data_IF_871115283195
#
_entry.id   IF_871115283195
#
_cell.length_a   1.000
_cell.length_b   1.000
_cell.length_c   1.000
_cell.angle_alpha   90.00
_cell.angle_beta   90.00
_cell.angle_gamma   90.00
#
_symmetry.space_group_name_H-M   'P 1'
#
loop_
_entity.id
_entity.type
_entity.pdbx_description
1 polymer ?
#
# COMPACT_ATOMS: atom_id res chain seq x y z
N UNK A 1 59.45 24.47 74.88
CA UNK A 1 57.70 25.43 75.07
C UNK A 1 57.23 25.14 73.69
N UNK A 2 56.75 24.18 73.20
CA UNK A 2 55.92 23.95 72.14
C UNK A 2 54.65 24.23 71.78
N UNK A 3 54.03 24.79 71.27
CA UNK A 3 52.98 25.66 70.84
C UNK A 3 52.23 24.58 69.76
N UNK A 4 51.07 23.58 70.03
CA UNK A 4 50.45 23.04 69.15
C UNK A 4 49.34 23.82 68.41
N UNK A 5 50.01 24.05 67.32
CA UNK A 5 48.86 24.49 66.63
C UNK A 5 47.67 23.56 65.48
N UNK A 6 46.39 23.76 65.95
CA UNK A 6 45.11 22.72 65.40
C UNK A 6 45.65 22.74 64.02
N UNK A 7 45.54 22.02 63.08
CA UNK A 7 44.79 22.29 61.72
C UNK A 7 43.19 21.67 61.47
N UNK A 8 42.81 22.63 61.57
CA UNK A 8 41.46 22.19 60.66
C UNK A 8 41.38 21.86 59.37
N UNK A 9 41.01 20.38 59.43
CA UNK A 9 40.78 19.71 58.13
C UNK A 9 39.47 20.63 57.81
N UNK A 10 39.72 21.19 56.77
CA UNK A 10 38.34 21.30 55.88
C UNK A 10 38.19 20.19 54.69
N UNK A 11 36.90 19.70 55.09
CA UNK A 11 36.16 18.20 54.19
C UNK A 11 35.13 19.05 52.98
N UNK A 12 36.25 19.10 51.86
CA UNK A 12 35.31 19.72 50.32
C UNK A 12 34.53 18.69 50.49
N UNK A 13 33.11 18.75 50.53
CA UNK A 13 32.15 17.44 49.88
C UNK A 13 32.17 18.18 48.65
N UNK A 14 32.53 17.45 47.62
CA UNK A 14 32.22 17.56 46.16
C UNK A 14 30.97 17.39 45.88
N UNK A 15 29.93 17.67 45.63
CA UNK A 15 28.44 17.35 44.47
C UNK A 15 28.82 16.90 43.13
N UNK A 16 29.19 15.55 43.35
CA UNK A 16 29.44 15.32 41.59
C UNK A 16 28.09 15.72 41.18
N UNK A 17 27.73 16.33 40.30
CA UNK A 17 26.36 16.53 40.26
C UNK A 17 26.74 15.61 38.93
N UNK A 18 25.40 14.45 39.05
CA UNK A 18 25.06 13.24 38.01
C UNK A 18 24.10 14.29 36.78
N UNK A 19 24.86 14.55 35.89
CA UNK A 19 24.49 15.14 34.76
C UNK A 19 23.25 13.76 34.22
N UNK A 20 22.41 13.69 34.34
CA UNK A 20 21.33 12.91 33.63
C UNK A 20 21.96 12.48 32.45
N UNK A 21 22.40 11.61 31.83
CA UNK A 21 22.49 11.22 30.56
C UNK A 21 20.97 10.83 30.13
N UNK A 22 20.13 11.75 29.30
CA UNK A 22 18.80 11.41 29.01
C UNK A 22 18.95 10.70 27.31
N UNK A 23 18.66 9.32 28.02
CA UNK A 23 18.80 8.39 26.74
C UNK A 23 17.69 8.47 25.68
N UNK A 24 17.98 9.22 25.06
CA UNK A 24 17.78 9.78 23.36
C UNK A 24 17.61 8.60 23.04
N UNK A 25 16.29 8.01 22.64
CA UNK A 25 15.97 7.30 21.72
C UNK A 25 16.57 7.58 20.16
N UNK A 26 17.30 6.37 19.90
CA UNK A 26 17.84 6.83 18.12
C UNK A 26 16.69 6.40 17.53
N UNK A 27 16.34 7.47 16.75
CA UNK A 27 15.08 7.59 15.57
C UNK A 27 15.53 6.22 14.75
N UNK A 28 14.53 5.45 14.68
CA UNK A 28 14.41 4.38 13.71
C UNK A 28 14.58 4.92 12.42
N UNK A 29 15.31 4.50 11.36
CA UNK A 29 15.29 4.63 9.80
C UNK A 29 14.36 5.64 9.25
N UNK A 30 12.81 5.24 9.69
CA UNK A 30 11.38 5.66 9.29
C UNK A 30 11.06 6.96 10.12
N UNK A 31 11.66 7.25 11.83
CA UNK A 31 11.50 8.43 12.02
C UNK A 31 12.36 9.16 11.49
N UNK A 32 13.48 8.86 10.89
CA UNK A 32 14.65 9.88 10.75
C UNK A 32 13.82 10.43 9.69
N UNK A 33 13.50 9.84 8.43
CA UNK A 33 13.42 9.88 7.38
C UNK A 33 11.78 10.95 6.94
N UNK A 34 10.83 10.60 8.27
CA UNK A 34 9.71 11.16 8.20
C UNK A 34 10.65 12.80 8.83
N UNK A 35 11.12 13.36 9.90
CA UNK A 35 11.31 13.92 10.19
C UNK A 35 11.85 14.91 8.96
N UNK A 36 12.83 14.33 7.98
CA UNK A 36 13.82 14.85 7.24
C UNK A 36 12.76 15.58 6.24
N UNK A 37 11.40 14.81 6.28
CA UNK A 37 10.28 14.91 5.17
C UNK A 37 9.35 15.63 5.53
N UNK A 38 9.46 16.50 6.90
CA UNK A 38 8.71 17.53 7.33
C UNK A 38 7.32 17.03 8.12
N UNK A 39 7.46 15.55 8.69
CA UNK A 39 6.45 14.80 9.11
C UNK A 39 5.91 13.77 8.14
N UNK A 40 6.16 13.88 6.63
CA UNK A 40 5.15 13.05 5.64
C UNK A 40 5.73 11.98 5.59
N UNK A 41 4.81 10.76 6.24
CA UNK A 41 4.91 9.26 6.43
C UNK A 41 4.29 8.43 5.47
N UNK A 42 4.31 8.41 4.82
CA UNK A 42 3.26 7.37 3.53
C UNK A 42 2.73 6.34 4.17
N UNK A 43 3.67 5.33 4.73
CA UNK A 43 2.94 4.25 5.35
C UNK A 43 2.14 4.46 6.38
N UNK A 44 2.56 4.85 7.45
CA UNK A 44 1.90 5.29 8.54
C UNK A 44 0.27 6.21 8.41
N UNK A 45 0.12 7.07 6.90
CA UNK A 45 -1.14 7.42 6.46
C UNK A 45 -1.96 6.30 5.85
N UNK A 46 -1.00 5.36 5.15
CA UNK A 46 -2.23 4.24 4.83
C UNK A 46 -2.38 3.62 5.96
N UNK A 47 -1.72 3.26 6.86
CA UNK A 47 -1.70 2.15 7.80
C UNK A 47 -3.52 2.75 8.37
N UNK A 48 -3.27 3.90 9.01
CA UNK A 48 -4.29 4.85 9.73
C UNK A 48 -5.80 4.65 8.80
N UNK A 49 -5.63 4.80 7.54
CA UNK A 49 -6.89 4.96 6.91
C UNK A 49 -7.20 3.73 5.97
N UNK A 50 -6.27 1.94 6.47
CA UNK A 50 -6.44 1.06 5.49
C UNK A 50 -8.07 0.43 5.94
N UNK A 51 -8.26 0.04 7.24
CA UNK A 51 -9.08 -0.72 7.55
C UNK A 51 -10.48 0.45 7.87
N UNK A 52 -9.94 1.55 8.12
CA UNK A 52 -11.57 2.22 8.32
C UNK A 52 -11.87 2.74 7.57
N UNK A 53 -11.32 2.96 6.26
CA UNK A 53 -11.92 3.80 4.93
C UNK A 53 -11.19 2.78 3.31
N UNK A 54 -10.30 2.33 3.56
CA UNK A 54 -10.26 1.79 2.32
C UNK A 54 -10.42 0.06 2.17
N UNK A 55 -10.90 -0.74 3.07
CA UNK A 55 -11.56 -1.78 2.90
C UNK A 55 -12.83 -1.92 2.50
N UNK A 56 -13.93 -1.37 3.45
CA UNK A 56 -15.41 -0.15 3.15
C UNK A 56 -15.53 0.19 1.92
N UNK A 57 -14.59 1.76 1.48
CA UNK A 57 -14.72 1.85 0.10
C UNK A 57 -14.74 0.48 -0.70
N UNK A 58 -13.66 -0.34 -0.96
CA UNK A 58 -13.79 -1.04 -2.03
C UNK A 58 -14.93 -1.79 -1.95
N UNK A 59 -15.09 -2.47 -0.82
CA UNK A 59 -16.02 -3.52 -0.55
C UNK A 59 -17.08 -2.78 -0.96
N UNK A 60 -17.93 -1.55 -0.80
CA UNK A 60 -19.55 -1.08 -1.31
C UNK A 60 -18.65 -0.29 -2.70
N UNK A 61 -17.47 -0.57 -3.24
CA UNK A 61 -17.57 0.37 -4.86
C UNK A 61 -17.33 -0.88 -5.98
N UNK A 62 -16.69 -2.27 -5.28
CA UNK A 62 -16.64 -3.38 -6.47
C UNK A 62 -17.59 -4.27 -6.87
N UNK A 63 -17.46 -3.91 -8.17
CA UNK A 63 -18.91 -5.15 -9.14
C UNK A 63 -18.01 -6.11 -8.91
N UNK A 64 -19.07 -7.48 -9.44
CA UNK A 64 -18.25 -8.34 -9.80
C UNK A 64 -17.66 -8.15 -11.63
N UNK A 65 -16.37 -8.90 -11.29
CA UNK A 65 -15.24 -8.59 -12.58
C UNK A 65 -15.59 -8.59 -13.31
N UNK A 66 -16.51 -9.27 -14.26
CA UNK A 66 -17.19 -9.89 -15.64
C UNK A 66 -18.08 -8.94 -15.87
N UNK A 67 -18.86 -8.07 -14.78
CA UNK A 67 -19.88 -7.11 -15.25
C UNK A 67 -18.96 -5.57 -15.68
N UNK A 68 -18.36 -5.32 -14.20
CA UNK A 68 -17.29 -3.81 -14.36
C UNK A 68 -16.77 -4.08 -15.71
N UNK A 69 -15.66 -5.39 -15.99
CA UNK A 69 -15.14 -5.57 -17.64
C UNK A 69 -16.32 -5.53 -18.61
N UNK A 70 -16.73 -5.94 -18.74
CA UNK A 70 -18.07 -5.84 -20.03
C UNK A 70 -18.79 -3.93 -20.17
N UNK A 71 -18.75 -3.88 -18.95
CA UNK A 71 -18.99 -2.43 -18.91
C UNK A 71 -18.31 -1.21 -19.23
N UNK A 72 -17.00 -1.67 -19.01
CA UNK A 72 -15.68 -0.90 -19.19
C UNK A 72 -15.05 -0.87 -20.06
N UNK A 73 -15.71 -1.83 -21.20
CA UNK A 73 -15.15 -2.06 -22.72
C UNK A 73 -16.61 -1.44 -23.45
N UNK A 74 -17.55 -1.53 -23.14
CA UNK A 74 -18.68 -0.71 -23.52
C UNK A 74 -18.87 0.43 -23.77
N UNK A 75 -18.96 1.05 -22.22
CA UNK A 75 -18.85 2.63 -21.93
C UNK A 75 -18.21 2.72 -20.44
N UNK A 76 -16.73 3.06 -20.78
CA UNK A 76 -15.52 3.31 -19.65
C UNK A 76 -16.52 4.60 -18.45
N UNK A 77 -17.48 5.44 -19.31
CA UNK A 77 -17.61 6.45 -18.20
C UNK A 77 -18.64 5.77 -17.41
N UNK A 78 -19.84 5.15 -17.67
CA UNK A 78 -20.93 4.56 -17.22
C UNK A 78 -20.31 3.28 -16.09
N UNK A 79 -19.06 2.44 -16.31
CA UNK A 79 -18.38 1.96 -15.54
C UNK A 79 -18.04 2.72 -14.43
N UNK A 80 -17.01 3.76 -14.66
CA UNK A 80 -16.48 4.83 -13.84
C UNK A 80 -17.28 4.95 -13.02
N UNK A 81 -18.86 5.76 -13.55
CA UNK A 81 -19.44 6.19 -12.45
C UNK A 81 -20.08 4.97 -10.95
N UNK A 82 -20.17 4.11 -11.46
CA UNK A 82 -20.74 2.70 -11.03
C UNK A 82 -19.40 2.37 -10.26
N UNK A 83 -18.42 2.00 -10.53
CA UNK A 83 -17.43 0.93 -9.96
C UNK A 83 -16.07 1.63 -10.10
N UNK A 84 -15.71 3.00 -10.71
CA UNK A 84 -14.38 3.24 -10.81
C UNK A 84 -14.19 4.60 -9.96
N UNK A 85 -12.95 5.33 -10.29
CA UNK A 85 -12.77 6.77 -9.59
C UNK A 85 -11.61 6.94 -11.33
N UNK A 86 -11.58 8.41 -11.01
CA UNK A 86 -10.86 8.92 -12.15
C UNK A 86 -10.26 9.98 -11.54
N UNK A 87 -9.04 10.67 -11.39
CA UNK A 87 -8.39 11.95 -10.92
C UNK A 87 -8.80 12.74 -12.41
N UNK A 88 -9.16 14.13 -11.72
CA UNK A 88 -9.97 15.36 -12.31
C UNK A 88 -8.47 15.67 -13.24
N UNK A 89 -6.95 15.57 -12.43
CA UNK A 89 -5.97 16.54 -13.28
C UNK A 89 -5.28 15.51 -14.09
N UNK A 90 -4.75 15.54 -14.85
CA UNK A 90 -4.17 15.22 -16.23
C UNK A 90 -5.02 14.09 -16.93
N UNK A 91 -4.48 13.00 -17.32
CA UNK A 91 -4.75 12.39 -18.41
C UNK A 91 -4.67 11.00 -17.99
N UNK A 92 -5.31 10.36 -16.50
CA UNK A 92 -5.35 9.65 -15.69
C UNK A 92 -6.31 8.78 -15.80
N UNK A 93 -5.91 6.93 -16.77
CA UNK A 93 -7.37 6.21 -16.72
C UNK A 93 -8.33 6.02 -15.69
N UNK A 94 -9.55 5.92 -16.13
CA UNK A 94 -10.36 5.24 -15.39
C UNK A 94 -9.70 3.67 -14.18
N UNK A 95 -9.86 3.91 -13.05
CA UNK A 95 -9.47 3.12 -12.36
C UNK A 95 -10.53 2.37 -11.87
N UNK A 96 -11.18 1.10 -12.18
CA UNK A 96 -11.96 0.29 -11.41
C UNK A 96 -11.87 -0.60 -9.51
N UNK A 97 -12.72 -0.67 -9.25
CA UNK A 97 -12.87 -1.55 -8.01
C UNK A 97 -13.65 -2.70 -8.25
N UNK A 98 -13.16 -4.14 -8.11
CA UNK A 98 -14.00 -5.21 -8.73
C UNK A 98 -14.03 -6.33 -7.68
N UNK A 99 -14.67 -7.42 -7.68
CA UNK A 99 -14.22 -8.35 -7.11
C UNK A 99 -14.10 -9.74 -8.00
N UNK A 100 -13.24 -10.18 -8.07
CA UNK A 100 -12.74 -11.06 -8.69
C UNK A 100 -12.79 -12.24 -8.27
N UNK A 101 -13.46 -13.82 -9.06
CA UNK A 101 -13.84 -14.74 -8.48
C UNK A 101 -13.49 -15.92 -9.67
N UNK A 102 -12.90 -16.76 -9.61
CA UNK A 102 -12.37 -17.75 -10.63
C UNK A 102 -11.63 -18.77 -10.95
N UNK A 103 -10.49 -19.30 -11.74
CA UNK A 103 -10.12 -20.27 -11.34
C UNK A 103 -8.67 -19.83 -12.26
N UNK A 104 -7.63 -20.38 -11.52
CA UNK A 104 -5.98 -19.90 -11.71
C UNK A 104 -5.42 -20.91 -12.87
N UNK A 105 -5.74 -20.14 -14.49
CA UNK A 105 -5.26 -20.86 -15.20
C UNK A 105 -3.92 -20.94 -15.73
N UNK A 106 -3.30 -19.69 -15.05
CA UNK A 106 -1.23 -19.80 -15.23
C UNK A 106 -1.04 -18.86 -14.20
N UNK A 107 0.16 -19.54 -13.84
CA UNK A 107 0.92 -18.77 -12.52
C UNK A 107 2.50 -18.50 -12.87
N UNK A 108 2.82 -17.27 -13.05
CA UNK A 108 3.92 -16.59 -12.74
C UNK A 108 5.12 -16.52 -11.57
N UNK A 109 5.67 -17.11 -10.50
CA UNK A 109 5.77 -17.06 -9.58
C UNK A 109 7.43 -16.96 -9.44
N UNK A 110 8.27 -16.88 -10.35
CA UNK A 110 9.49 -17.35 -10.06
C UNK A 110 9.86 -15.36 -10.29
N UNK A 111 9.45 -14.46 -10.67
CA UNK A 111 9.78 -13.22 -11.01
C UNK A 111 9.58 -12.61 -9.80
N UNK A 112 10.30 -11.16 -9.30
CA UNK A 112 9.37 -10.33 -7.93
C UNK A 112 8.36 -9.90 -9.12
N UNK A 113 7.70 -9.82 -9.63
CA UNK A 113 6.36 -8.94 -10.26
C UNK A 113 6.03 -10.58 -10.74
N UNK A 114 5.62 -11.11 -9.92
CA UNK A 114 5.15 -12.39 -10.13
C UNK A 114 3.42 -12.33 -9.71
N UNK A 115 2.17 -13.05 -10.78
CA UNK A 115 1.69 -13.29 -11.24
C UNK A 115 0.34 -14.40 -11.12
N UNK A 116 -0.73 -14.27 -11.28
CA UNK A 116 -1.52 -15.23 -12.20
C UNK A 116 -2.51 -14.52 -12.66
N UNK A 117 -2.95 -15.63 -14.12
CA UNK A 117 -3.97 -15.30 -14.35
C UNK A 117 -4.85 -16.31 -14.19
N UNK A 118 -6.41 -15.62 -14.41
CA UNK A 118 -7.56 -15.88 -13.62
C UNK A 118 -8.68 -16.06 -14.62
N UNK A 119 -9.48 -16.97 -14.98
CA UNK A 119 -10.56 -17.03 -15.37
C UNK A 119 -11.77 -17.34 -14.87
N UNK A 120 -12.42 -15.97 -15.12
CA UNK A 120 -13.83 -15.69 -14.43
C UNK A 120 -15.12 -15.70 -14.94
N UNK A 121 -15.88 -16.62 -15.86
CA UNK A 121 -16.36 -17.04 -16.97
C UNK A 121 -16.78 -18.46 -17.27
N UNK A 122 -15.74 -18.91 -16.49
CA UNK A 122 -15.15 -20.36 -16.93
C UNK A 122 -14.74 -20.90 -18.53
N UNK A 123 -14.47 -19.97 -19.26
CA UNK A 123 -14.67 -19.85 -20.90
C UNK A 123 -13.17 -21.41 -21.37
N UNK A 124 -12.39 -21.62 -19.82
CA UNK A 124 -10.69 -22.01 -20.29
C UNK A 124 -9.84 -20.76 -20.43
N UNK A 125 -9.91 -19.49 -20.46
CA UNK A 125 -8.85 -18.35 -21.00
C UNK A 125 -8.99 -17.57 -19.89
N UNK A 126 -8.25 -16.63 -19.89
CA UNK A 126 -7.54 -15.52 -18.87
C UNK A 126 -8.53 -14.16 -19.19
N UNK A 127 -9.36 -13.87 -17.98
CA UNK A 127 -10.05 -12.51 -18.18
C UNK A 127 -9.26 -11.77 -17.50
N UNK A 128 -8.10 -11.86 -16.38
CA UNK A 128 -7.74 -11.02 -15.29
C UNK A 128 -6.52 -11.50 -15.29
N UNK A 129 -5.07 -10.65 -14.63
CA UNK A 129 -4.46 -10.90 -14.52
C UNK A 129 -3.69 -10.44 -12.92
N UNK A 130 -3.79 -11.12 -11.72
CA UNK A 130 -3.70 -11.02 -10.66
C UNK A 130 -2.07 -10.77 -9.88
N UNK A 131 -1.87 -9.77 -10.10
CA UNK A 131 -0.31 -9.51 -9.06
C UNK A 131 -0.14 -9.94 -7.86
N UNK A 132 0.66 -10.46 -7.48
CA UNK A 132 0.76 -11.79 -6.28
C UNK A 132 2.39 -11.30 -5.85
N UNK A 133 3.64 -10.51 -6.68
CA UNK A 133 4.55 -10.61 -6.32
C UNK A 133 5.33 -9.28 -5.72
N UNK A 134 6.09 -9.28 -4.66
CA UNK A 134 6.08 -8.60 -4.13
C UNK A 134 6.51 -6.74 -4.48
N UNK A 135 6.98 -7.18 -6.40
CA UNK A 135 7.00 -5.85 -6.78
C UNK A 135 5.40 -5.42 -7.67
N UNK A 136 4.76 -5.20 -6.75
CA UNK A 136 3.27 -4.35 -7.91
C UNK A 136 3.92 -3.38 -8.48
N UNK A 137 2.73 -3.38 -10.24
CA UNK A 137 3.38 -2.01 -10.97
C UNK A 137 1.93 -1.26 -10.40
N UNK A 138 1.78 -0.35 -10.53
CA UNK A 138 1.07 0.98 -10.69
C UNK A 138 0.63 1.17 -9.15
N UNK A 139 -0.09 1.86 -9.63
CA UNK A 139 -1.21 2.50 -7.96
C UNK A 139 -2.29 2.38 -7.93
N UNK A 140 -3.03 1.27 -8.58
CA UNK A 140 -4.86 1.22 -8.92
C UNK A 140 -5.05 1.07 -7.75
N UNK A 141 -4.67 0.94 -6.14
CA UNK A 141 -5.48 0.60 -4.89
C UNK A 141 -5.85 2.36 -4.73
N UNK A 142 -4.61 2.76 -4.76
CA UNK A 142 -4.64 4.49 -4.16
C UNK A 142 -5.68 5.10 -5.45
N UNK A 143 -5.69 4.52 -6.88
CA UNK A 143 -6.03 5.56 -7.70
C UNK A 143 -7.71 5.11 -7.61
N UNK A 144 -7.90 4.35 -7.43
CA UNK A 144 -9.31 4.00 -7.35
C UNK A 144 -10.30 4.87 -6.38
N UNK A 145 -9.49 5.01 -5.11
CA UNK A 145 -10.30 6.44 -3.93
C UNK A 145 -10.84 6.97 -4.38
N UNK A 146 -11.59 7.48 -4.42
CA UNK A 146 -12.07 9.01 -4.79
C UNK A 146 -12.16 10.07 -3.23
N UNK A 147 -11.85 9.37 -2.61
CA UNK A 147 -11.52 10.85 -1.37
C UNK A 147 -10.28 10.53 -0.89
N UNK A 148 -9.03 10.68 -1.63
CA UNK A 148 -7.86 10.59 -1.99
C UNK A 148 -7.75 11.52 -3.34
N UNK A 149 -7.00 12.69 -2.68
CA UNK A 149 -6.35 13.50 -3.71
C UNK A 149 -5.16 14.33 -3.54
N UNK A 150 -4.24 14.39 -5.36
CA UNK A 150 -3.36 15.41 -5.42
C UNK A 150 -3.05 16.40 -5.01
N UNK A 151 -3.74 17.11 -4.22
CA UNK A 151 -3.59 18.08 -4.38
C UNK A 151 -3.71 18.27 -2.27
N UNK A 152 -3.45 17.30 -1.70
CA UNK A 152 -3.21 16.94 -0.23
C UNK A 152 -2.00 17.06 -0.34
N UNK A 153 -0.93 16.98 -1.36
CA UNK A 153 0.23 16.38 -1.42
C UNK A 153 0.89 17.41 -1.78
N UNK A 154 2.32 17.49 -1.41
CA UNK A 154 2.96 19.36 -1.54
C UNK A 154 3.53 18.88 -2.88
N UNK A 155 3.93 17.77 -3.50
CA UNK A 155 4.41 17.33 -5.05
C UNK A 155 3.85 16.07 -5.73
N UNK A 156 4.45 15.50 -6.71
CA UNK A 156 4.62 14.55 -7.27
C UNK A 156 5.04 13.06 -6.61
N UNK A 157 6.60 13.66 -6.17
CA UNK A 157 7.04 12.88 -5.22
C UNK A 157 6.38 11.88 -4.34
N UNK A 158 5.92 13.27 -3.52
CA UNK A 158 4.64 12.70 -2.02
C UNK A 158 3.74 11.60 -2.58
N UNK A 159 2.97 12.35 -3.32
CA UNK A 159 1.90 11.37 -4.76
C UNK A 159 2.28 10.11 -4.69
N UNK A 160 3.18 10.03 -5.50
CA UNK A 160 3.79 8.69 -5.88
C UNK A 160 4.79 7.44 -4.77
N UNK A 161 5.08 8.18 -3.69
CA UNK A 161 5.67 7.30 -2.36
C UNK A 161 4.16 7.04 -1.34
N UNK A 162 2.95 7.58 -1.96
CA UNK A 162 1.66 7.57 -0.88
C UNK A 162 0.98 6.17 -1.61
N UNK A 163 1.27 6.61 -3.02
CA UNK A 163 1.04 5.13 -4.03
C UNK A 163 1.65 3.58 -3.63
N UNK A 164 2.95 4.66 -3.54
CA UNK A 164 3.80 2.99 -3.35
C UNK A 164 3.75 2.12 -2.08
N UNK A 165 3.26 3.29 -1.09
CA UNK A 165 2.94 2.66 0.36
C UNK A 165 1.71 2.01 0.37
N UNK A 166 0.71 2.05 -0.37
CA UNK A 166 -0.32 1.36 -0.98
C UNK A 166 0.01 0.07 -0.94
N UNK A 167 1.14 -0.20 -2.21
CA UNK A 167 1.68 -1.41 -2.39
C UNK A 167 2.52 -2.49 -1.90
N UNK A 168 2.71 -1.69 -0.47
CA UNK A 168 3.70 -2.00 0.87
C UNK A 168 3.00 -2.64 1.48
N UNK A 169 2.01 -2.14 1.97
CA UNK A 169 1.00 -2.55 2.74
C UNK A 169 0.51 -3.66 2.31
N UNK A 170 -0.37 -3.54 1.14
CA UNK A 170 -1.34 -5.00 0.46
C UNK A 170 -0.05 -6.06 0.53
N UNK A 171 1.63 -5.95 0.09
CA UNK A 171 2.37 -7.15 0.05
C UNK A 171 2.68 -7.54 1.39
N UNK A 172 2.53 -6.39 2.45
CA UNK A 172 2.68 -7.53 3.80
C UNK A 172 1.93 -8.13 4.50
N UNK A 173 0.38 -7.57 4.38
CA UNK A 173 -1.01 -7.53 4.71
C UNK A 173 -1.46 -9.38 3.94
N UNK A 174 -0.93 -9.25 2.90
CA UNK A 174 -1.47 -10.36 2.03
C UNK A 174 -1.04 -11.13 1.00
N UNK A 175 -0.17 -10.85 -0.12
CA UNK A 175 0.61 -10.93 -0.81
C UNK A 175 2.44 -12.07 -0.36
N UNK A 176 2.71 -11.84 0.78
CA UNK A 176 3.61 -11.97 0.87
C UNK A 176 3.48 -13.96 1.72
N UNK A 177 1.91 -13.86 2.30
CA UNK A 177 1.47 -14.68 3.04
C UNK A 177 0.61 -15.92 1.46
N UNK A 178 0.58 -15.81 0.50
CA UNK A 178 -0.07 -16.87 -0.73
C UNK A 178 1.42 -17.84 -0.91
N UNK A 179 1.02 -18.74 -1.00
CA UNK A 179 1.48 -20.00 -1.68
C UNK A 179 1.88 -19.77 -2.88
N UNK A 180 3.11 -20.15 -3.22
CA UNK A 180 3.94 -19.98 -4.58
C UNK A 180 4.03 -20.83 -6.02
N UNK A 181 3.51 -22.20 -5.19
CA UNK A 181 3.43 -23.14 -5.84
C UNK A 181 2.14 -24.36 -5.90
N UNK A 182 2.34 -24.92 -6.65
CA UNK A 182 -0.07 -25.49 -6.93
C UNK A 182 -0.80 -24.64 -7.21
N UNK A 183 -0.43 -23.43 -7.84
CA UNK A 183 -1.83 -22.14 -7.90
C UNK A 183 -2.65 -22.83 -8.88
N UNK A 184 -2.02 -23.05 -10.04
CA UNK A 184 -2.93 -23.62 -11.43
C UNK A 184 -4.07 -24.34 -11.07
N UNK A 185 -5.16 -24.00 -11.57
CA UNK A 185 -6.50 -25.38 -10.81
C UNK A 185 -7.40 -24.84 -9.87
N UNK A 186 -6.91 -24.05 -8.81
CA UNK A 186 -6.79 -23.51 -7.59
C UNK A 186 -8.23 -21.80 -8.29
N UNK A 187 -9.24 -22.29 -6.84
CA UNK A 187 -9.84 -20.75 -7.20
C UNK A 187 -9.42 -19.76 -6.63
N UNK A 188 -9.65 -18.97 -6.44
CA UNK A 188 -9.25 -17.34 -6.22
C UNK A 188 -10.39 -16.48 -5.79
N UNK A 189 -10.37 -15.56 -4.76
CA UNK A 189 -11.52 -15.14 -4.73
C UNK A 189 -11.04 -13.64 -4.00
N UNK A 190 -10.89 -12.47 -4.50
CA UNK A 190 -10.32 -11.42 -4.46
C UNK A 190 -10.95 -10.18 -4.52
N UNK A 191 -10.93 -9.00 -3.64
CA UNK A 191 -11.27 -7.62 -3.83
C UNK A 191 -9.87 -6.32 -4.47
N UNK A 192 -10.45 -6.15 -5.52
CA UNK A 192 -9.03 -5.03 -5.81
C UNK A 192 -9.64 -4.31 -6.29
N UNK A 193 -8.37 -3.45 -7.28
CA UNK A 193 -8.95 -2.18 -8.29
C UNK A 193 -7.56 -2.20 -9.57
N UNK A 194 -8.32 -1.80 -10.44
CA UNK A 194 -7.16 -2.12 -11.54
C UNK A 194 -7.81 -0.73 -12.53
N UNK A 195 -6.36 -0.21 -13.63
CA UNK A 195 -6.71 0.71 -14.20
C UNK A 195 -7.28 0.11 -15.94
N UNK A 196 -8.34 0.93 -16.47
CA UNK A 196 -8.48 0.83 -17.95
C UNK A 196 -7.47 0.09 -18.54
N UNK A 197 -7.47 -1.14 -19.12
CA UNK A 197 -6.81 -1.76 -19.92
C UNK A 197 -6.83 -1.33 -21.07
N UNK A 198 -5.29 -1.05 -21.71
CA UNK A 198 -5.41 -1.13 -22.88
C UNK A 198 -6.48 -2.31 -24.06
N UNK A 199 -6.85 -1.99 -25.07
CA UNK A 199 -7.58 -2.77 -25.65
C UNK A 199 -6.62 -4.08 -25.97
N UNK A 200 -7.39 -5.18 -26.10
CA UNK A 200 -6.74 -6.57 -26.58
C UNK A 200 -5.49 -6.69 -25.10
N UNK A 201 -5.59 -6.27 -24.15
CA UNK A 201 -5.12 -6.61 -22.58
C UNK A 201 -5.97 -6.88 -21.76
N UNK A 202 -5.46 -8.04 -20.67
CA UNK A 202 -5.85 -8.11 -19.34
C UNK A 202 -5.79 -7.29 -18.88
N UNK A 203 -7.11 -7.37 -17.85
CA UNK A 203 -6.70 -5.78 -16.84
C UNK A 203 -6.27 -6.67 -15.32
N UNK A 204 -5.04 -6.10 -15.37
CA UNK A 204 -4.21 -6.16 -14.08
C UNK A 204 -4.59 -5.30 -12.93
N UNK A 205 -4.93 -6.50 -12.03
CA UNK A 205 -5.93 -6.30 -10.47
C UNK A 205 -4.79 -6.11 -9.65
N UNK A 206 -4.27 -5.22 -8.76
CA UNK A 206 -4.07 -5.07 -7.57
C UNK A 206 -5.03 -5.58 -6.29
N UNK A 207 -4.73 -6.52 -5.72
CA UNK A 207 -5.49 -6.99 -4.40
C UNK A 207 -5.57 -5.79 -3.12
N UNK A 208 -6.96 -5.61 -2.98
CA UNK A 208 -6.97 -4.95 -1.51
C UNK A 208 -7.20 -5.28 -0.25
N UNK A 209 -8.37 -6.69 -0.59
CA UNK A 209 -8.17 -7.43 0.46
C UNK A 209 -9.15 -8.99 0.07
#
# INVERSE_FOLDING_TARGET
MPNFKVAAALAVAGVMALSGCKIIKTPTAEEAAEAASGGFNPNRMVAEIWDTKVLSYLDRKAGPFTEVAALAGSDPQAAGAKYGHKEKQGSAPWTFAARLSGTIVKAETKSRSAYVEVDADADGKADARVQIGPAIRGTAIRDSLDFVNFNEFKNQIEWAQFGKAFNTHVNGLVLEKLPRDGLVGKKLDAVGAYPLPAKGQLARLTVGG
#
